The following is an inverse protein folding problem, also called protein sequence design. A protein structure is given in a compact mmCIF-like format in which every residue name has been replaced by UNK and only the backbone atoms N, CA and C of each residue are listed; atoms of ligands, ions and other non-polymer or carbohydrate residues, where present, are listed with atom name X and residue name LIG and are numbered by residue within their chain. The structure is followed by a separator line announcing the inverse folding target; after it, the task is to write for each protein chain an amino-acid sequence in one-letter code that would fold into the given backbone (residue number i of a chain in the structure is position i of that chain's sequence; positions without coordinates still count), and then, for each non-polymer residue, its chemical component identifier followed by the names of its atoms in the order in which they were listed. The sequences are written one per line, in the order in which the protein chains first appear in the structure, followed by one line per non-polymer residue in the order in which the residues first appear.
data_IF_108233764368
#
_entry.id   IF_108233764368
#
_cell.length_a   1.000
_cell.length_b   1.000
_cell.length_c   1.000
_cell.angle_alpha   90.00
_cell.angle_beta   90.00
_cell.angle_gamma   90.00
#
_symmetry.space_group_name_H-M   'P 1'
#
loop_
_entity.id
_entity.type
_entity.pdbx_description
1 polymer ?
#
# COMPACT_ATOMS: atom_id res chain seq x y z
N UNK A 1 -27.62 7.60 7.52
CA UNK A 1 -27.15 6.56 6.79
C UNK A 1 -25.82 6.33 6.75
N UNK A 2 -25.61 5.60 7.95
CA UNK A 2 -23.87 5.62 8.10
C UNK A 2 -23.79 4.62 7.70
N UNK A 3 -22.91 5.21 6.24
CA UNK A 3 -22.06 4.20 5.86
C UNK A 3 -20.51 4.27 6.30
N UNK A 4 -20.35 2.76 7.03
CA UNK A 4 -19.44 1.95 6.75
C UNK A 4 -18.20 2.79 6.57
N UNK A 5 -17.73 3.42 8.12
CA UNK A 5 -16.25 3.80 8.49
C UNK A 5 -15.29 2.94 8.69
N UNK A 6 -14.91 1.80 7.93
CA UNK A 6 -14.26 0.77 8.09
C UNK A 6 -12.48 1.47 8.21
N UNK A 7 -12.61 1.78 8.77
CA UNK A 7 -11.07 2.71 8.75
C UNK A 7 -10.22 2.01 9.94
N UNK A 8 -9.33 0.79 9.51
CA UNK A 8 -8.75 0.51 10.37
C UNK A 8 -7.28 0.93 10.32
N UNK A 9 -7.15 1.77 11.49
CA UNK A 9 -6.11 2.92 11.40
C UNK A 9 -4.96 1.86 11.73
N UNK A 10 -4.41 0.31 11.49
CA UNK A 10 -3.33 -0.09 11.53
C UNK A 10 -3.47 -1.53 11.04
N UNK A 11 -3.35 -1.67 10.03
CA UNK A 11 -3.35 -2.58 8.66
C UNK A 11 -2.20 -3.36 9.23
N UNK A 12 -1.54 -4.85 9.57
CA UNK A 12 -0.39 -5.12 9.79
C UNK A 12 0.22 -4.92 7.85
N UNK A 13 1.55 -4.62 8.02
CA UNK A 13 2.25 -4.80 6.49
C UNK A 13 1.59 -5.73 5.93
N UNK A 14 1.71 -7.30 6.25
CA UNK A 14 1.27 -8.24 5.63
C UNK A 14 -0.52 -8.37 5.10
N UNK A 15 -1.11 -7.45 5.78
CA UNK A 15 -2.43 -7.47 4.96
C UNK A 15 -2.63 -6.72 4.39
N UNK A 16 -1.94 -5.51 4.31
CA UNK A 16 -1.52 -4.22 3.42
C UNK A 16 -1.44 -4.80 1.99
N UNK A 17 -0.36 -6.10 2.36
CA UNK A 17 0.55 -6.76 0.84
C UNK A 17 -0.94 -8.23 0.59
N UNK A 18 -1.54 -8.08 1.35
CA UNK A 18 -2.27 -9.48 0.90
C UNK A 18 -3.59 -8.71 0.33
N UNK A 19 -3.87 -7.97 0.82
CA UNK A 19 -5.50 -7.16 -0.30
C UNK A 19 -4.52 -6.61 -1.27
N UNK A 20 -3.17 -6.01 -1.78
CA UNK A 20 -2.52 -5.50 -3.00
C UNK A 20 -2.58 -6.89 -4.15
N UNK A 21 -1.79 -8.04 -3.33
CA UNK A 21 -1.99 -9.21 -4.20
C UNK A 21 -3.01 -9.68 -4.68
N UNK A 22 -4.10 -9.73 -3.96
CA UNK A 22 -5.58 -10.10 -4.54
C UNK A 22 -5.77 -8.88 -5.11
N UNK A 23 -5.98 -7.79 -5.22
CA UNK A 23 -6.44 -6.84 -5.92
C UNK A 23 -5.43 -6.94 -7.46
N UNK A 24 -4.12 -7.49 -7.28
CA UNK A 24 -3.67 -8.10 -8.36
C UNK A 24 -3.73 -8.92 -9.45
N UNK A 25 -4.25 -9.80 -8.70
CA UNK A 25 -5.19 -11.24 -9.36
C UNK A 25 -6.66 -10.88 -9.99
N UNK A 26 -7.04 -10.46 -8.88
CA UNK A 26 -8.90 -9.43 -9.39
C UNK A 26 -8.35 -8.53 -10.91
N UNK A 27 -7.71 -7.80 -10.89
CA UNK A 27 -7.06 -6.79 -12.14
C UNK A 27 -6.71 -7.61 -13.16
N UNK A 28 -6.28 -8.74 -13.03
CA UNK A 28 -5.65 -9.78 -14.42
C UNK A 28 -7.11 -10.88 -15.12
N UNK A 29 -8.12 -10.81 -13.87
CA UNK A 29 -9.56 -11.13 -14.66
C UNK A 29 -10.39 -10.27 -15.32
N UNK A 30 -11.01 -10.60 -16.35
CA UNK A 30 -11.29 -9.84 -17.45
C UNK A 30 -12.81 -9.47 -16.96
N UNK A 31 -13.22 -10.72 -16.02
CA UNK A 31 -14.63 -9.73 -15.56
C UNK A 31 -14.93 -9.07 -14.47
N UNK A 32 -14.09 -8.29 -13.70
CA UNK A 32 -14.50 -7.35 -12.51
C UNK A 32 -14.06 -6.08 -13.27
N UNK A 33 -14.43 -4.74 -12.59
CA UNK A 33 -14.17 -3.58 -13.13
C UNK A 33 -13.68 -2.96 -11.77
N UNK A 34 -12.42 -1.89 -11.97
CA UNK A 34 -11.68 -1.38 -10.52
C UNK A 34 -12.46 -0.44 -9.85
N UNK A 35 -14.03 -0.78 -10.03
CA UNK A 35 -14.95 -0.04 -8.83
C UNK A 35 -15.08 -1.34 -8.40
N UNK A 36 -16.07 -2.38 -8.63
CA UNK A 36 -16.07 -3.86 -8.11
C UNK A 36 -15.31 -3.94 -7.41
N UNK A 37 -13.81 -4.15 -7.54
CA UNK A 37 -12.51 -4.75 -6.79
C UNK A 37 -12.33 -4.02 -5.70
N UNK A 38 -12.27 -2.30 -5.91
CA UNK A 38 -12.17 -1.54 -4.85
C UNK A 38 -13.73 -1.54 -3.55
N UNK A 39 -15.08 -1.60 -4.03
CA UNK A 39 -16.13 -2.60 -3.25
C UNK A 39 -15.84 -3.62 -2.87
N UNK A 40 -15.32 -4.70 -3.47
CA UNK A 40 -14.91 -6.01 -2.46
C UNK A 40 -13.89 -6.32 -1.87
N UNK A 41 -12.96 -5.21 -2.14
CA UNK A 41 -11.67 -5.11 -0.97
C UNK A 41 -11.44 -4.02 -0.04
N UNK A 42 -12.87 -3.52 0.02
CA UNK A 42 -12.83 -2.02 1.40
C UNK A 42 -12.07 -1.16 0.97
N UNK A 43 -11.66 -1.11 -0.35
CA UNK A 43 -10.31 0.25 -0.85
C UNK A 43 -11.06 1.20 -1.48
N UNK A 44 -10.14 2.39 -1.55
CA UNK A 44 -11.05 3.79 -2.98
C UNK A 44 -10.31 3.06 -4.17
N UNK A 45 -11.09 3.33 -5.58
CA UNK A 45 -10.64 3.43 -6.35
C UNK A 45 -9.46 3.67 -6.39
N UNK A 46 -9.12 5.33 -5.97
CA UNK A 46 -8.07 5.50 -6.34
C UNK A 46 -7.21 4.55 -5.86
N UNK A 47 -6.98 3.74 -4.97
CA UNK A 47 -6.00 3.19 -4.72
C UNK A 47 -5.61 1.47 -5.55
N UNK A 48 -7.03 0.77 -6.65
CA UNK A 48 -6.55 0.27 -7.37
C UNK A 48 -6.65 0.84 -8.50
N UNK A 49 -6.92 2.22 -9.02
CA UNK A 49 -6.10 2.38 -9.95
C UNK A 49 -4.87 3.10 -10.22
N UNK A 50 -3.92 3.09 -8.86
CA UNK A 50 -2.65 3.16 -8.39
C UNK A 50 -1.72 1.18 -8.44
N UNK A 51 -2.85 0.51 -7.87
CA UNK A 51 -2.24 -0.99 -8.24
C UNK A 51 -2.22 -1.27 -9.16
N UNK A 52 -3.09 -0.85 -9.98
CA UNK A 52 -3.08 -1.26 -11.64
C UNK A 52 -2.25 -0.77 -12.61
N UNK A 53 -1.67 0.68 -12.28
CA UNK A 53 -0.26 1.14 -12.55
C UNK A 53 0.97 0.30 -12.64
N UNK A 54 0.58 0.61 -11.01
CA UNK A 54 1.77 -0.63 -11.07
C UNK A 54 2.42 -2.19 -11.43
N UNK A 55 0.81 -2.45 -11.67
CA UNK A 55 1.25 -3.83 -12.39
C UNK A 55 1.32 -4.05 -13.05
N UNK A 56 0.62 -2.91 -14.31
CA UNK A 56 0.79 -2.67 -15.60
C UNK A 56 2.67 -2.54 -15.66
N UNK A 57 3.08 -1.22 -14.49
CA UNK A 57 4.82 -1.26 -15.06
C UNK A 57 5.93 -1.69 -14.15
N UNK A 58 5.37 -2.40 -13.13
CA UNK A 58 6.66 -3.45 -12.79
C UNK A 58 6.26 -5.06 -12.14
N UNK A 59 4.92 -5.39 -12.81
CA UNK A 59 4.13 -6.38 -12.59
C UNK A 59 3.76 -6.85 -11.02
N UNK A 60 3.43 -8.41 -10.13
CA UNK A 60 3.20 -8.65 -9.44
C UNK A 60 4.22 -7.88 -8.01
N UNK A 61 5.23 -8.06 -8.85
CA UNK A 61 6.19 -7.62 -8.00
C UNK A 61 6.51 -6.12 -7.35
N UNK A 62 6.26 -5.44 -7.94
CA UNK A 62 5.81 -3.93 -7.95
C UNK A 62 5.04 -3.69 -6.69
N UNK A 63 4.02 -4.87 -6.08
CA UNK A 63 2.77 -4.48 -5.54
C UNK A 63 3.37 -5.34 -3.97
N UNK A 64 4.14 -6.16 -3.89
CA UNK A 64 4.92 -6.31 -2.47
C UNK A 64 5.13 -5.56 -1.81
N UNK A 65 4.87 -5.82 -0.30
CA UNK A 65 5.99 -4.73 0.51
C UNK A 65 6.87 -4.38 0.08
N UNK A 66 7.53 -3.60 -0.37
CA UNK A 66 9.08 -2.82 -0.53
C UNK A 66 8.83 -2.69 1.32
N UNK A 67 10.36 -3.05 1.71
CA UNK A 67 10.30 -2.46 3.36
C UNK A 67 10.88 -0.93 2.75
N UNK A 68 10.11 -0.37 4.18
CA UNK A 68 9.95 1.07 4.22
C UNK A 68 11.70 1.13 4.27
N UNK A 69 12.59 1.37 3.02
CA UNK A 69 13.44 2.12 3.36
C UNK A 69 13.43 3.33 3.88
N UNK A 70 13.81 3.51 5.31
CA UNK A 70 13.51 4.42 6.42
C UNK A 70 14.48 5.62 5.79
N UNK A 71 13.65 7.05 5.73
CA UNK A 71 14.96 7.82 5.74
C UNK A 71 16.64 7.87 6.44
N UNK A 72 17.79 7.69 6.19
CA UNK A 72 18.35 7.75 7.05
C UNK A 72 18.83 8.40 8.13
N UNK A 73 18.91 8.44 9.20
CA UNK A 73 18.80 9.30 10.70
C UNK A 73 20.35 10.16 9.77
N UNK A 74 19.51 11.61 9.95
CA UNK A 74 20.82 12.54 9.93
C UNK A 74 20.66 12.96 11.07
N UNK A 75 21.66 12.28 11.76
CA UNK A 75 22.44 12.65 12.90
C UNK A 75 23.06 11.74 13.56
N UNK A 76 24.67 12.24 13.16
CA UNK A 76 26.19 11.35 13.57
C UNK A 76 25.83 11.89 15.23
N UNK A 77 25.93 10.76 15.78
CA UNK A 77 26.26 10.84 17.05
C UNK A 77 27.54 12.00 18.04
N UNK A 78 27.95 12.91 17.03
CA UNK A 78 29.53 13.97 17.79
C UNK A 78 28.87 15.23 17.33
N UNK A 79 27.92 15.85 17.58
CA UNK A 79 27.62 16.95 17.89
C UNK A 79 27.31 17.35 19.36
N UNK A 80 27.47 16.54 20.50
CA UNK A 80 27.67 17.14 21.95
C UNK A 80 29.12 16.77 22.53
N UNK A 81 29.75 17.24 21.66
CA UNK A 81 31.48 17.62 22.18
C UNK A 81 31.84 18.71 22.85
N UNK A 82 31.76 18.41 24.04
CA UNK A 82 32.30 19.98 24.52
C UNK A 82 32.27 21.43 24.70
N UNK A 83 31.65 22.18 25.00
CA UNK A 83 32.14 23.25 25.74
C UNK A 83 32.19 23.61 26.96
N UNK A 84 33.64 23.72 27.15
CA UNK A 84 34.15 24.10 29.19
C UNK A 84 33.27 25.07 29.40
#
# INVERSE_FOLDING_TARGET
MSGSEWCPTHLALGQLEERRLVAATLLRQVHMTQAAIASHLGVSRSSVCRWATVLRDHGRRGLRACPRTGRPPRLDGRAWGAST
#
